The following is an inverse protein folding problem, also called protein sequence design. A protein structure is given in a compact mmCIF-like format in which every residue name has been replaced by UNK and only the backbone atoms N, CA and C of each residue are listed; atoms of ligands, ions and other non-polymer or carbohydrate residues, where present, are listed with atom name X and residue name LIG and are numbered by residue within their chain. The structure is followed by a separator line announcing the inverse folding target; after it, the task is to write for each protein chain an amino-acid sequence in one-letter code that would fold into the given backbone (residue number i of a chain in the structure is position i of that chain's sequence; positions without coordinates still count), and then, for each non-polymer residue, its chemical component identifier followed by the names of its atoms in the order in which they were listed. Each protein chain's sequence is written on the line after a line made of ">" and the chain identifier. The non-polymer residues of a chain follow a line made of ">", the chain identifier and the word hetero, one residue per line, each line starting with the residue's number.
data_IF_848890946308
#
_entry.id   IF_848890946308
#
_cell.length_a   1.000
_cell.length_b   1.000
_cell.length_c   1.000
_cell.angle_alpha   90.00
_cell.angle_beta   90.00
_cell.angle_gamma   90.00
#
_symmetry.space_group_name_H-M   'P 1'
#
loop_
_entity.id
_entity.type
_entity.pdbx_description
1 polymer ?
#
# COMPACT_ATOMS: atom_id res chain seq x y z
N UNK A 1 -34.91 43.13 14.02
CA UNK A 1 -33.86 42.50 14.86
C UNK A 1 -33.40 41.30 13.75
N UNK A 2 -31.95 42.10 13.04
CA UNK A 2 -31.08 41.27 12.62
C UNK A 2 -30.23 40.36 13.23
N UNK A 3 -30.31 39.08 12.85
CA UNK A 3 -29.91 37.71 13.12
C UNK A 3 -28.62 38.17 12.15
N UNK A 4 -27.22 38.68 12.96
CA UNK A 4 -26.11 37.92 12.29
C UNK A 4 -25.85 36.49 12.02
N UNK A 5 -25.62 36.18 11.08
CA UNK A 5 -25.22 35.01 10.94
C UNK A 5 -23.42 35.30 10.62
N UNK A 6 -23.13 35.02 11.84
CA UNK A 6 -22.04 34.15 11.83
C UNK A 6 -21.37 33.47 11.11
N UNK A 7 -20.18 33.43 10.20
CA UNK A 7 -19.78 33.06 9.16
C UNK A 7 -19.30 31.28 10.27
N UNK A 8 -19.50 29.67 10.06
CA UNK A 8 -19.17 29.00 10.39
C UNK A 8 -17.74 29.10 10.06
N UNK A 9 -17.17 29.38 11.50
CA UNK A 9 -15.38 28.76 11.19
C UNK A 9 -15.78 27.16 11.16
N UNK A 10 -14.60 27.27 9.82
CA UNK A 10 -14.18 26.37 9.27
C UNK A 10 -13.08 25.40 10.49
N UNK A 11 -13.62 24.65 11.65
CA UNK A 11 -12.82 24.44 12.98
C UNK A 11 -11.67 23.36 12.03
N UNK A 12 -10.39 23.65 12.19
CA UNK A 12 -9.31 23.18 11.21
C UNK A 12 -9.16 21.54 11.96
N UNK A 13 -10.05 21.16 13.18
CA UNK A 13 -9.82 19.87 13.92
C UNK A 13 -10.49 18.97 12.99
N UNK A 14 -11.83 19.28 12.49
CA UNK A 14 -12.84 18.44 11.62
C UNK A 14 -12.92 18.47 9.89
N UNK A 15 -12.08 19.54 9.82
CA UNK A 15 -11.09 19.69 8.38
C UNK A 15 -10.48 18.47 8.58
N UNK A 16 -9.34 18.36 9.57
CA UNK A 16 -8.38 17.08 9.71
C UNK A 16 -8.50 15.98 9.67
N UNK A 17 -9.82 16.05 10.40
CA UNK A 17 -10.70 14.60 10.82
C UNK A 17 -10.89 13.91 9.55
N UNK A 18 -11.86 14.49 8.66
CA UNK A 18 -12.40 14.29 7.28
C UNK A 18 -11.06 13.79 6.74
N UNK A 19 -10.52 14.22 6.59
CA UNK A 19 -9.06 14.36 5.56
C UNK A 19 -8.65 12.77 6.12
N UNK A 20 -8.75 12.79 7.39
CA UNK A 20 -8.16 11.05 7.97
C UNK A 20 -9.08 10.09 7.40
N UNK A 21 -10.34 10.53 7.60
CA UNK A 21 -11.39 9.56 7.08
C UNK A 21 -11.59 9.14 5.46
N UNK A 22 -11.24 10.46 4.52
CA UNK A 22 -11.08 9.98 3.05
C UNK A 22 -9.77 9.00 2.81
N UNK A 23 -8.78 9.13 3.62
CA UNK A 23 -7.61 8.74 3.53
C UNK A 23 -7.62 7.56 4.05
N UNK A 24 -8.43 6.86 5.10
CA UNK A 24 -8.79 5.25 5.27
C UNK A 24 -9.59 5.28 4.52
N UNK A 25 -10.71 5.67 4.32
CA UNK A 25 -11.56 4.83 3.20
C UNK A 25 -10.87 4.39 1.62
N UNK A 26 -9.75 5.33 1.14
CA UNK A 26 -9.05 5.61 -0.12
C UNK A 26 -8.33 4.04 -0.06
N UNK A 27 -7.55 3.66 1.34
CA UNK A 27 -6.36 2.98 1.69
C UNK A 27 -7.32 1.64 1.90
N UNK A 28 -8.37 1.45 2.52
CA UNK A 28 -9.42 0.05 2.59
C UNK A 28 -9.58 -0.46 1.14
N UNK A 29 -9.96 0.69 0.34
CA UNK A 29 -10.72 -0.08 -0.84
C UNK A 29 -9.18 -0.62 -1.78
N UNK A 30 -8.08 -0.19 -1.39
CA UNK A 30 -7.19 -1.14 -2.41
C UNK A 30 -7.04 -2.54 -2.13
N UNK A 31 -6.57 -3.52 -3.16
CA UNK A 31 -6.10 -4.51 -3.02
C UNK A 31 -5.50 -5.23 -1.88
N UNK A 32 -5.78 -6.46 -1.24
CA UNK A 32 -5.17 -6.46 0.17
C UNK A 32 -3.41 -7.01 0.24
N UNK A 33 -2.82 -7.16 -0.95
CA UNK A 33 -1.33 -7.40 -1.45
C UNK A 33 -0.90 -5.95 -1.59
N UNK A 34 -1.41 -4.58 -2.07
CA UNK A 34 -0.91 -3.54 -2.10
C UNK A 34 -1.34 -2.77 -0.84
N UNK A 35 -2.18 -3.36 0.48
CA UNK A 35 -2.70 -2.74 1.63
C UNK A 35 -1.32 -3.68 2.25
N UNK A 36 -1.36 -4.66 2.41
CA UNK A 36 0.08 -5.09 3.25
C UNK A 36 1.39 -5.07 2.73
N UNK A 37 1.96 -4.86 1.39
CA UNK A 37 3.18 -4.14 1.12
C UNK A 37 3.26 -2.53 1.72
N UNK A 38 2.21 -2.03 1.42
CA UNK A 38 2.34 -0.65 2.04
C UNK A 38 2.32 -0.54 3.41
N UNK A 39 1.61 -1.29 3.97
CA UNK A 39 1.62 -1.53 5.71
C UNK A 39 2.94 -1.56 6.35
N UNK A 40 3.76 -3.08 5.45
CA UNK A 40 4.78 -3.29 5.99
C UNK A 40 5.69 -2.49 6.03
N UNK A 41 6.02 -1.28 4.77
CA UNK A 41 6.95 -0.71 4.15
C UNK A 41 6.88 0.99 5.36
N UNK A 42 5.15 0.64 5.72
CA UNK A 42 5.13 2.34 6.60
C UNK A 42 4.71 2.47 8.27
N UNK A 43 4.43 0.94 8.69
CA UNK A 43 4.72 0.82 10.01
C UNK A 43 5.69 -0.59 10.17
N UNK A 44 6.52 -1.22 9.93
CA UNK A 44 7.41 -1.98 10.27
C UNK A 44 8.73 -1.61 9.68
N UNK A 45 8.96 -0.53 8.57
CA UNK A 45 9.72 0.17 7.97
C UNK A 45 10.16 -0.48 7.44
N UNK A 46 9.90 -1.59 6.64
CA UNK A 46 10.95 -2.63 5.63
C UNK A 46 11.27 -2.46 4.56
N UNK A 47 12.35 -1.77 3.96
CA UNK A 47 12.65 -1.91 2.82
C UNK A 47 11.86 -2.45 1.82
N UNK A 48 12.05 -2.03 0.38
CA UNK A 48 11.38 -2.65 -0.59
C UNK A 48 12.22 -4.24 -0.92
N UNK A 49 13.32 -4.29 -0.94
CA UNK A 49 13.97 -5.36 -0.59
C UNK A 49 13.62 -6.52 0.12
N UNK A 50 13.63 -6.12 1.41
CA UNK A 50 13.13 -7.13 2.61
C UNK A 50 11.73 -7.44 1.99
N UNK A 51 10.75 -6.50 2.13
CA UNK A 51 9.10 -6.49 1.16
C UNK A 51 9.02 -7.88 0.00
N UNK A 52 9.88 -7.43 -0.80
CA UNK A 52 10.11 -8.74 -2.01
C UNK A 52 10.36 -9.82 -1.07
N UNK A 53 11.78 -10.16 -0.17
CA UNK A 53 11.58 -11.72 -0.51
C UNK A 53 10.58 -11.75 0.76
N UNK A 54 10.23 -11.26 1.63
CA UNK A 54 9.29 -11.69 2.72
C UNK A 54 8.00 -12.37 2.18
N UNK A 55 7.71 -11.95 1.26
CA UNK A 55 6.24 -11.51 0.37
C UNK A 55 5.88 -12.51 -1.28
N UNK A 56 7.75 -13.09 -1.24
CA UNK A 56 8.22 -13.69 -2.62
C UNK A 56 7.43 -13.41 -3.57
N UNK A 57 7.66 -11.57 -3.71
CA UNK A 57 7.29 -11.09 -5.16
C UNK A 57 8.83 -10.25 -6.15
N UNK A 58 8.56 -10.40 -7.59
CA UNK A 58 9.79 -9.27 -7.30
C UNK A 58 9.57 -7.82 -7.27
N UNK A 59 10.81 -7.35 -7.02
CA UNK A 59 10.84 -5.97 -6.76
C UNK A 59 9.97 -5.01 -7.19
N UNK A 60 9.92 -4.67 -8.45
CA UNK A 60 8.98 -4.02 -9.43
C UNK A 60 7.53 -3.99 -9.08
N UNK A 61 6.90 -5.63 -8.25
CA UNK A 61 5.68 -5.68 -7.56
C UNK A 61 5.86 -4.68 -6.89
N UNK A 62 6.49 -4.58 -6.18
CA UNK A 62 6.59 -3.68 -4.58
C UNK A 62 6.56 -2.22 -5.14
N UNK A 63 7.46 -2.09 -5.77
CA UNK A 63 7.50 -0.79 -6.15
C UNK A 63 6.06 -0.06 -7.03
N UNK A 64 5.21 -1.34 -7.86
CA UNK A 64 4.18 -1.12 -8.88
C UNK A 64 2.92 -0.38 -7.36
N UNK A 65 2.90 -1.45 -6.23
CA UNK A 65 2.44 -1.60 -4.76
C UNK A 65 2.28 0.02 -4.08
N UNK A 66 2.93 0.22 -4.12
CA UNK A 66 3.57 1.23 -3.54
C UNK A 66 3.09 2.68 -3.90
N UNK A 67 3.00 2.85 -5.33
CA UNK A 67 2.69 3.80 -6.41
C UNK A 67 1.16 3.86 -6.29
N UNK A 68 0.69 2.52 -6.27
CA UNK A 68 -1.23 2.19 -6.34
C UNK A 68 -1.28 2.49 -5.32
N UNK A 69 -0.89 2.12 -4.06
CA UNK A 69 -1.05 2.82 -2.88
C UNK A 69 -1.06 4.45 -2.47
N UNK A 70 -0.18 5.00 -3.63
CA UNK A 70 -0.36 6.57 -2.80
C UNK A 70 -0.76 7.10 -4.10
N UNK A 71 -1.20 6.78 -5.42
CA UNK A 71 -2.03 7.30 -6.57
C UNK A 71 -3.20 7.38 -5.26
N UNK A 72 -4.30 6.18 -5.03
CA UNK A 72 -5.13 6.22 -4.76
C UNK A 72 -5.70 7.11 -3.72
N UNK A 73 -4.65 7.37 -2.86
CA UNK A 73 -4.73 8.66 -1.96
C UNK A 73 -4.63 10.27 -2.32
N UNK A 74 -4.25 10.52 -3.87
CA UNK A 74 -4.61 11.81 -4.02
C UNK A 74 -5.98 12.05 -4.85
N UNK A 75 -5.99 13.33 -5.37
CA UNK A 75 -6.93 13.65 -6.19
C UNK A 75 -6.91 13.84 -7.61
N UNK A 76 -7.47 13.40 -8.33
CA UNK A 76 -7.44 12.35 -9.55
C UNK A 76 -7.27 13.74 -10.55
N UNK A 77 -6.23 13.31 -11.41
CA UNK A 77 -5.85 14.49 -12.58
C UNK A 77 -5.23 15.41 -13.06
N UNK A 78 -4.19 15.15 -11.29
CA UNK A 78 -1.98 16.08 -12.07
C UNK A 78 -1.43 15.79 -12.17
N UNK A 79 -0.97 15.40 -13.42
CA UNK A 79 0.32 14.85 -14.34
C UNK A 79 1.31 14.68 -13.74
N UNK A 80 1.94 16.38 -13.31
CA UNK A 80 3.07 16.55 -12.52
C UNK A 80 2.95 15.52 -10.90
N UNK A 81 2.09 15.84 -10.29
CA UNK A 81 1.58 15.14 -9.11
C UNK A 81 2.08 13.72 -9.02
N UNK A 82 1.50 13.08 -10.43
CA UNK A 82 1.16 11.41 -10.69
C UNK A 82 3.22 11.00 -10.76
N UNK A 83 3.68 12.04 -11.49
CA UNK A 83 5.29 11.80 -11.81
C UNK A 83 5.89 11.89 -10.43
N UNK A 84 5.61 12.92 -9.53
CA UNK A 84 5.75 13.43 -8.22
C UNK A 84 6.08 11.92 -7.42
N UNK A 85 4.95 11.18 -7.08
CA UNK A 85 4.73 10.30 -6.79
C UNK A 85 5.25 8.88 -7.38
N UNK A 86 5.68 8.61 -8.72
CA UNK A 86 6.43 7.78 -9.24
C UNK A 86 8.37 7.85 -8.43
N UNK A 87 8.73 9.50 -8.71
CA UNK A 87 9.88 9.46 -7.96
C UNK A 87 10.16 9.02 -6.71
N UNK A 88 9.00 9.60 -6.14
CA UNK A 88 8.86 9.42 -4.37
C UNK A 88 9.20 8.16 -3.97
N UNK A 89 8.30 6.72 -5.39
CA UNK A 89 8.52 5.54 -4.56
C UNK A 89 9.92 5.45 -5.12
N UNK A 90 10.23 5.36 -6.77
CA UNK A 90 11.46 4.49 -7.40
C UNK A 90 12.42 5.24 -6.53
N UNK A 91 12.80 6.64 -5.94
CA UNK A 91 13.99 6.96 -5.22
C UNK A 91 14.04 5.82 -3.37
N UNK A 92 13.03 4.81 -3.39
CA UNK A 92 13.42 4.43 -2.17
C UNK A 92 13.71 2.84 -2.47
N UNK A 93 14.08 2.47 -3.83
CA UNK A 93 14.07 1.39 -4.71
C UNK A 93 15.63 1.09 -4.17
N UNK A 94 16.11 -0.05 -3.94
CA UNK A 94 17.11 -0.05 -3.40
C UNK A 94 18.61 -0.31 -5.05
N UNK A 95 17.02 -0.43 -6.16
CA UNK A 95 18.44 -0.68 -7.62
C UNK A 95 18.20 0.80 -8.25
N UNK A 96 18.05 2.04 -7.78
CA UNK A 96 17.60 3.03 -8.06
C UNK A 96 18.82 3.63 -8.58
N UNK A 97 19.63 4.29 -9.90
CA UNK A 97 21.11 4.11 -10.22
C UNK A 97 21.36 5.87 -10.04
N UNK A 98 22.66 5.96 -10.48
CA UNK A 98 23.06 7.31 -10.38
C UNK A 98 22.34 8.34 -11.37
N UNK A 99 22.27 7.76 -12.55
CA UNK A 99 21.59 8.41 -13.64
C UNK A 99 20.42 8.95 -13.48
N UNK A 100 19.53 7.45 -12.85
CA UNK A 100 17.77 8.46 -12.79
C UNK A 100 17.84 9.44 -11.20
N UNK A 101 18.93 9.16 -10.14
CA UNK A 101 18.80 10.25 -9.84
C UNK A 101 19.54 12.25 -10.15
N UNK A 102 20.17 11.36 -11.12
CA UNK A 102 20.47 12.78 -11.89
C UNK A 102 19.09 13.43 -12.71
N UNK A 103 18.56 12.32 -13.36
CA UNK A 103 17.41 13.04 -13.96
C UNK A 103 15.76 13.20 -13.10
N UNK A 104 16.12 12.65 -11.87
CA UNK A 104 14.98 13.38 -10.79
C UNK A 104 15.49 14.61 -10.66
N UNK A 105 16.72 14.93 -10.11
CA UNK A 105 16.95 16.42 -10.29
C UNK A 105 16.75 17.53 -10.90
N UNK A 106 17.11 17.16 -12.51
CA UNK A 106 16.83 17.64 -13.57
C UNK A 106 15.19 17.86 -13.89
N UNK A 107 14.77 16.86 -13.67
CA UNK A 107 12.95 17.19 -13.22
C UNK A 107 12.79 18.02 -12.39
N UNK A 108 13.29 18.19 -11.04
CA UNK A 108 12.99 19.05 -9.94
C UNK A 108 13.34 19.86 -10.13
N UNK A 109 14.75 20.78 -11.18
CA UNK A 109 15.02 21.85 -11.52
C UNK A 109 14.26 22.11 -12.55
N UNK A 110 13.81 21.56 -13.39
CA UNK A 110 12.44 22.14 -15.01
C UNK A 110 11.60 22.70 -14.45
N UNK A 111 10.94 22.97 -13.48
CA UNK A 111 9.70 23.81 -12.88
C UNK A 111 9.74 24.01 -11.40
N UNK A 112 9.21 24.87 -11.20
CA UNK A 112 8.60 24.89 -9.78
C UNK A 112 7.95 24.21 -8.87
N UNK A 113 6.62 24.20 -10.20
CA UNK A 113 5.61 23.12 -9.79
C UNK A 113 5.73 21.58 -9.39
N UNK A 114 6.95 20.96 -10.31
CA UNK A 114 7.47 19.80 -10.06
C UNK A 114 8.14 19.75 -8.13
N UNK A 115 9.02 20.57 -7.98
CA UNK A 115 9.50 20.70 -6.49
C UNK A 115 8.46 20.39 -5.44
N UNK A 116 7.22 21.74 -5.60
CA UNK A 116 5.77 21.63 -4.92
C UNK A 116 5.38 19.85 -5.07
N UNK A 117 4.58 20.01 -5.99
CA UNK A 117 4.65 18.61 -6.52
C UNK A 117 5.11 17.22 -5.28
N UNK A 118 6.46 17.12 -5.61
CA UNK A 118 7.14 16.62 -4.31
C UNK A 118 6.95 16.78 -3.16
N UNK A 119 7.18 17.99 -2.88
CA UNK A 119 7.21 18.11 -1.27
C UNK A 119 5.35 17.97 -0.75
N UNK A 120 4.39 18.18 -1.68
CA UNK A 120 3.17 17.41 -1.61
C UNK A 120 3.07 16.14 -1.65
N UNK A 121 3.86 15.63 -2.19
CA UNK A 121 4.10 14.40 -1.92
C UNK A 121 4.51 13.32 -0.85
N UNK A 122 5.29 14.34 -0.27
CA UNK A 122 6.00 13.73 1.10
C UNK A 122 5.12 14.62 2.33
N UNK A 123 4.70 15.39 2.38
CA UNK A 123 3.35 15.85 3.29
C UNK A 123 2.38 14.72 2.80
N UNK A 124 1.66 13.91 2.00
CA UNK A 124 0.96 13.10 2.23
C UNK A 124 1.59 12.25 2.74
N UNK A 125 2.35 11.66 1.87
CA UNK A 125 3.12 10.11 2.87
C UNK A 125 3.55 10.50 4.73
N UNK A 126 3.45 11.34 4.72
CA UNK A 126 3.48 11.25 6.24
C UNK A 126 1.96 11.73 6.72
N UNK A 127 0.72 11.91 6.43
CA UNK A 127 -0.80 12.28 7.05
C UNK A 127 -0.83 10.59 6.81
N UNK A 128 -0.61 9.61 5.63
CA UNK A 128 -0.88 7.96 5.73
C UNK A 128 -0.59 7.40 7.27
N UNK A 129 0.15 7.66 7.90
CA UNK A 129 0.86 7.36 9.30
C UNK A 129 -0.16 6.51 10.03
N UNK A 130 -1.45 7.74 10.29
CA UNK A 130 -2.72 7.40 11.53
C UNK A 130 -3.52 6.58 10.49
N UNK A 131 -4.02 6.67 9.48
CA UNK A 131 -4.65 6.06 8.77
C UNK A 131 -3.71 4.49 8.71
N UNK A 132 -2.90 4.24 8.41
CA UNK A 132 -1.96 3.23 8.11
C UNK A 132 -2.24 2.07 9.85
N UNK A 133 -1.68 2.68 10.61
CA UNK A 133 -2.11 2.35 11.98
C UNK A 133 -3.46 1.69 12.41
N UNK A 134 -4.34 2.97 11.77
CA UNK A 134 -5.77 1.80 12.11
C UNK A 134 -6.08 0.65 11.46
N UNK A 135 -5.88 0.82 9.75
CA UNK A 135 -5.54 -0.40 8.77
C UNK A 135 -4.93 -1.42 9.42
N UNK A 136 -3.64 -1.21 10.05
CA UNK A 136 -3.10 -2.68 10.59
C UNK A 136 -2.96 -2.54 12.14
N UNK A 137 -3.79 -2.70 13.00
CA UNK A 137 -4.13 -2.69 14.48
C UNK A 137 -4.12 -3.85 14.71
N UNK A 138 -4.77 -4.85 14.18
CA UNK A 138 -4.59 -6.14 14.07
C UNK A 138 -3.79 -7.13 13.67
N UNK A 139 -2.40 -6.18 13.08
CA UNK A 139 -1.07 -6.82 12.44
C UNK A 139 -1.57 -7.98 11.56
N UNK A 140 -2.61 -8.16 10.55
CA UNK A 140 -3.16 -9.13 9.78
C UNK A 140 -1.76 -9.12 8.25
N UNK A 141 -1.68 -7.78 8.04
CA UNK A 141 -0.38 -7.55 7.40
C UNK A 141 1.25 -8.46 7.35
N UNK A 142 1.30 -8.85 8.56
CA UNK A 142 2.74 -9.11 8.86
C UNK A 142 2.57 -11.26 8.85
N UNK A 143 1.80 -11.52 8.76
CA UNK A 143 1.23 -13.30 8.22
C UNK A 143 2.03 -13.28 6.42
N UNK A 144 3.03 -14.02 6.56
CA UNK A 144 3.80 -14.08 5.25
C UNK A 144 2.53 -14.74 4.20
N UNK A 145 2.58 -14.94 2.90
CA UNK A 145 1.49 -15.15 1.54
C UNK A 145 0.20 -15.16 2.59
N UNK A 146 -0.49 -14.08 2.14
CA UNK A 146 -2.09 -14.47 2.09
C UNK A 146 -2.17 -15.96 2.21
N UNK A 147 -2.82 -16.78 2.90
CA UNK A 147 -2.79 -18.38 2.50
C UNK A 147 -4.22 -18.24 1.30
N UNK A 148 -3.99 -18.51 0.59
CA UNK A 148 -5.12 -18.77 -0.64
C UNK A 148 -5.64 -20.24 0.38
N UNK A 149 -6.77 -19.67 0.56
CA UNK A 149 -7.95 -20.77 0.99
C UNK A 149 -7.96 -21.97 0.07
N UNK A 150 -6.63 -22.65 0.29
CA UNK A 150 -6.99 -24.36 -0.26
C UNK A 150 -8.08 -24.63 0.79
N UNK A 151 -9.15 -23.91 0.87
CA UNK A 151 -10.59 -24.85 1.51
C UNK A 151 -11.14 -25.31 0.16
N UNK A 152 -10.79 -27.07 0.45
CA UNK A 152 -11.82 -27.74 -0.62
C UNK A 152 -10.86 -28.11 -1.62
N UNK A 153 -9.97 -29.21 -1.07
CA UNK A 153 -9.56 -30.58 -1.62
C UNK A 153 -8.58 -31.60 -0.61
N UNK A 154 -9.30 -32.14 0.38
CA UNK A 154 -7.92 -32.67 0.83
C UNK A 154 -9.17 -34.12 1.59
N UNK A 155 -10.20 -34.37 1.00
CA UNK A 155 -10.90 -35.49 1.39
C UNK A 155 -11.54 -36.39 0.52
N UNK A 156 -10.25 -36.95 -0.37
CA UNK A 156 -10.38 -38.47 -1.27
C UNK A 156 -9.19 -39.09 -1.39
N UNK A 157 -8.14 -39.19 -0.39
CA UNK A 157 -7.39 -40.37 -0.86
C UNK A 157 -7.07 -41.00 0.54
N UNK A 158 -7.88 -40.91 1.55
CA UNK A 158 -8.18 -41.46 2.01
C UNK A 158 -8.47 -43.14 2.84
N UNK A 159 -9.76 -43.57 1.80
CA UNK A 159 -10.69 -44.85 2.21
C UNK A 159 -10.53 -45.53 0.68
N UNK A 160 -9.33 -45.29 -0.29
CA UNK A 160 -8.79 -46.41 -1.44
C UNK A 160 -7.97 -47.18 -0.43
N UNK A 161 -6.96 -47.22 0.57
CA UNK A 161 -6.21 -48.76 0.79
C UNK A 161 -7.00 -49.92 1.55
N UNK A 162 -7.71 -49.39 2.48
CA UNK A 162 -8.26 -50.36 3.77
C UNK A 162 -9.46 -51.56 2.90
N UNK A 163 -9.68 -51.46 1.80
CA UNK A 163 -10.25 -52.17 1.35
C UNK A 163 -9.28 -53.80 0.14
N UNK A 164 -8.46 -53.09 0.07
CA UNK A 164 -7.56 -54.04 -0.90
C UNK A 164 -6.59 -55.56 0.44
N UNK A 165 -6.93 -54.43 1.65
CA UNK A 165 -5.97 -55.60 2.49
C UNK A 165 -7.17 -56.76 3.22
N UNK A 166 -8.35 -56.91 3.04
CA UNK A 166 -9.31 -57.52 3.95
C UNK A 166 -9.75 -58.73 2.49
N UNK A 167 -9.38 -58.60 1.01
CA UNK A 167 -9.53 -59.33 0.14
C UNK A 167 -8.32 -60.55 0.00
N UNK A 168 -6.93 -59.70 0.43
CA UNK A 168 -6.12 -60.72 0.40
C UNK A 168 -5.66 -62.05 1.60
N UNK A 169 -6.63 -62.11 2.53
CA UNK A 169 -6.74 -62.55 3.70
C UNK A 169 -7.56 -64.01 3.17
N UNK A 170 -8.21 -64.24 2.31
CA UNK A 170 -9.18 -65.38 2.28
C UNK A 170 -9.07 -66.01 0.82
N UNK A 171 -8.07 -66.29 0.43
CA UNK A 171 -7.66 -67.17 -0.70
C UNK A 171 -6.38 -68.72 0.26
#
# INVERSE_FOLDING_TARGET
>A
MTRLLLPLEHDPQIAKQHDQDNLMHALKRLPRRVQQVFLLNRLDQLGFAAIAERLDLPLISIERHMNQALQTTRAQGDAVASIAGQWYVRLQSPEVTASERIDFRRWLDAAPEHLHAFQQTELRWRSLLAPARQLGDDGWYRQGRAALSLGGCSIALGLGVAALVALGLWA
#
